data_IF_359703378013
#
_entry.id   IF_359703378013
#
_cell.length_a   1.000
_cell.length_b   1.000
_cell.length_c   1.000
_cell.angle_alpha   90.00
_cell.angle_beta   90.00
_cell.angle_gamma   90.00
#
_symmetry.space_group_name_H-M   'P 1'
#
loop_
_entity.id
_entity.type
_entity.pdbx_description
1 polymer ?
#
# COMPACT_ATOMS: atom_id res chain seq x y z
N UNK A 1 3.06 1.79 8.08
CA UNK A 1 1.62 2.03 7.83
C UNK A 1 1.99 1.37 5.66
N UNK A 2 1.43 0.04 5.62
CA UNK A 2 1.27 0.12 4.11
C UNK A 2 0.00 0.59 3.80
N UNK A 3 0.07 1.45 2.32
CA UNK A 3 -1.10 1.91 1.78
C UNK A 3 -1.29 0.62 0.37
N UNK A 4 -2.66 0.40 0.38
CA UNK A 4 -2.81 0.18 -0.90
C UNK A 4 -4.51 1.28 -1.37
N UNK A 5 -3.86 1.25 -2.69
CA UNK A 5 -5.24 2.64 -3.43
C UNK A 5 -6.31 1.77 -4.34
N UNK A 6 -7.23 2.34 -3.91
CA UNK A 6 -8.44 1.85 -4.49
C UNK A 6 -8.54 1.47 -6.16
N UNK A 7 -9.39 1.81 -6.84
CA UNK A 7 -9.88 1.83 -8.48
C UNK A 7 -10.12 0.76 -8.62
N UNK A 8 -10.61 -0.24 -7.82
CA UNK A 8 -11.53 -1.41 -8.55
C UNK A 8 -10.19 -2.51 -9.43
N UNK A 9 -9.01 -2.05 -8.57
CA UNK A 9 -7.92 -2.87 -9.90
C UNK A 9 -7.73 -2.89 -10.83
N UNK A 10 -8.36 -1.72 -11.28
CA UNK A 10 -8.23 -1.28 -12.75
C UNK A 10 -7.40 -0.18 -13.50
N UNK A 11 -7.92 0.99 -12.65
CA UNK A 11 -8.10 2.42 -12.36
C UNK A 11 -7.12 3.06 -11.20
N UNK A 12 -6.91 4.26 -11.85
CA UNK A 12 -5.67 5.45 -10.56
C UNK A 12 -4.87 4.80 -10.33
N UNK A 13 -4.12 5.16 -9.28
CA UNK A 13 -2.41 4.67 -9.37
C UNK A 13 -1.85 6.01 -7.78
N UNK A 14 -0.45 6.00 -7.54
CA UNK A 14 -0.51 6.42 -6.36
C UNK A 14 -0.33 7.99 -6.53
N UNK A 15 -0.01 8.55 -7.71
CA UNK A 15 -0.52 10.28 -7.78
C UNK A 15 -1.80 10.46 -7.58
N UNK A 16 -2.80 9.81 -8.17
CA UNK A 16 -4.07 10.37 -7.69
C UNK A 16 -4.44 10.01 -6.33
N UNK A 17 -3.98 9.09 -5.85
CA UNK A 17 -4.35 8.69 -4.75
C UNK A 17 -3.46 9.82 -3.48
N UNK A 18 -2.06 10.45 -4.03
CA UNK A 18 -1.33 11.14 -3.11
C UNK A 18 -1.75 11.53 -1.94
N UNK A 19 -2.61 12.57 -2.08
CA UNK A 19 -2.73 13.17 -1.03
C UNK A 19 -3.51 12.47 0.80
N UNK A 20 -3.78 11.29 0.20
CA UNK A 20 -4.63 9.91 1.59
C UNK A 20 -3.36 9.56 2.23
N UNK A 21 -2.31 9.04 1.55
CA UNK A 21 -1.23 8.42 2.58
C UNK A 21 -0.72 9.57 2.81
N UNK A 22 -0.26 10.64 2.59
CA UNK A 22 0.35 11.96 3.13
C UNK A 22 -0.36 12.57 4.10
N UNK A 23 -1.45 12.06 4.18
CA UNK A 23 -2.67 13.39 5.39
C UNK A 23 -2.17 11.94 6.43
N UNK A 24 -2.61 10.38 6.42
CA UNK A 24 -2.48 9.43 7.11
C UNK A 24 -1.38 9.38 7.77
N UNK A 25 0.43 9.86 6.86
CA UNK A 25 1.21 9.84 7.48
C UNK A 25 1.74 10.89 8.80
N UNK A 26 1.01 12.35 8.22
CA UNK A 26 1.13 13.25 9.41
C UNK A 26 -0.15 13.22 10.37
N UNK A 27 -1.19 12.27 10.08
CA UNK A 27 -2.00 12.59 11.52
C UNK A 27 -1.50 10.91 12.16
N UNK A 28 -1.16 10.38 12.02
CA UNK A 28 -0.96 8.80 12.55
C UNK A 28 0.92 9.24 13.13
N UNK A 29 2.00 9.88 12.58
CA UNK A 29 2.66 10.52 12.87
C UNK A 29 4.04 9.61 12.43
N UNK A 30 3.62 8.68 10.97
CA UNK A 30 3.74 7.13 10.88
C UNK A 30 4.74 7.33 9.23
N UNK A 31 5.57 6.36 9.17
CA UNK A 31 6.01 6.18 8.09
C UNK A 31 4.86 5.53 7.22
N UNK A 32 4.50 5.88 6.10
CA UNK A 32 4.00 5.90 5.03
C UNK A 32 4.21 5.59 3.91
N UNK A 33 3.93 3.80 3.48
CA UNK A 33 4.52 3.51 1.84
C UNK A 33 3.47 3.22 1.20
N UNK A 34 2.98 3.87 0.04
CA UNK A 34 1.73 3.64 -0.66
C UNK A 34 2.76 2.84 -1.74
N UNK A 35 1.86 1.84 -2.04
CA UNK A 35 1.99 0.85 -3.23
C UNK A 35 1.69 0.68 -4.81
N UNK A 36 2.24 0.87 -5.17
CA UNK A 36 1.73 0.88 -6.72
C UNK A 36 2.02 -0.76 -6.78
N UNK A 37 0.48 -1.15 -7.40
CA UNK A 37 0.68 -2.76 -7.53
C UNK A 37 -0.02 -2.90 -9.08
N UNK A 38 0.52 -4.11 -9.90
CA UNK A 38 -0.23 -3.84 -11.16
C UNK A 38 -1.60 -4.22 -11.35
N UNK A 39 -1.78 -4.02 -12.50
CA UNK A 39 -3.54 -3.74 -12.57
C UNK A 39 -4.30 -4.54 -13.45
N UNK A 40 -5.34 -4.85 -13.56
CA UNK A 40 -6.32 -5.21 -14.38
C UNK A 40 -6.59 -4.47 -15.55
N UNK A 41 -7.03 -5.02 -17.07
CA UNK A 41 -7.23 -6.71 -16.90
C UNK A 41 -5.79 -6.81 -17.59
N UNK A 42 -4.54 -6.12 -17.71
CA UNK A 42 -3.04 -6.72 -18.17
C UNK A 42 -2.54 -7.63 -17.20
N UNK A 43 -2.82 -7.45 -15.85
CA UNK A 43 -2.44 -8.29 -14.62
C UNK A 43 -3.50 -9.00 -13.97
N UNK A 44 -4.51 -10.02 -14.45
CA UNK A 44 -5.54 -10.31 -13.48
C UNK A 44 -5.25 -10.85 -12.71
N UNK A 45 -6.23 -11.16 -11.76
CA UNK A 45 -6.57 -11.92 -10.14
C UNK A 45 -5.41 -12.95 -10.38
N UNK A 46 -4.67 -12.98 -9.50
CA UNK A 46 -4.21 -12.57 -8.35
C UNK A 46 -3.08 -11.52 -8.59
N UNK A 47 -2.99 -11.29 -9.60
CA UNK A 47 -1.60 -10.10 -9.82
C UNK A 47 -1.73 -9.34 -8.59
N UNK A 48 -2.54 -8.56 -8.16
CA UNK A 48 -2.55 -7.33 -7.12
C UNK A 48 -2.08 -7.84 -5.85
N UNK A 49 -2.99 -8.87 -5.82
CA UNK A 49 -2.72 -9.48 -3.92
C UNK A 49 -1.42 -10.00 -3.78
N UNK A 50 -1.02 -10.39 -5.19
CA UNK A 50 0.64 -10.85 -4.78
C UNK A 50 1.46 -9.87 -4.49
N UNK A 51 1.10 -8.75 -5.13
CA UNK A 51 1.93 -7.23 -4.88
C UNK A 51 2.17 -7.30 -3.64
N UNK A 52 0.73 -7.16 -3.40
CA UNK A 52 0.34 -6.71 -1.91
C UNK A 52 1.16 -6.85 -0.56
N UNK A 53 0.81 -8.55 -0.80
CA UNK A 53 2.29 -9.49 -0.06
C UNK A 53 3.06 -9.33 -0.16
N UNK A 54 3.80 -9.37 -1.43
CA UNK A 54 5.66 -9.15 -1.43
C UNK A 54 5.86 -7.67 -1.07
N UNK A 55 5.00 -6.87 -0.93
CA UNK A 55 4.90 -5.08 -0.91
C UNK A 55 5.32 -5.16 0.64
N UNK A 56 4.30 -6.23 1.42
CA UNK A 56 4.33 -6.05 2.74
C UNK A 56 5.62 -6.84 3.36
N UNK A 57 5.52 -8.15 2.49
CA UNK A 57 6.98 -8.79 3.01
C UNK A 57 8.22 -8.15 3.21
N UNK A 58 8.36 -7.43 1.96
CA UNK A 58 9.40 -6.41 1.66
C UNK A 58 9.96 -5.25 2.88
N UNK A 59 8.94 -4.47 3.09
CA UNK A 59 8.42 -3.38 4.16
C UNK A 59 8.99 -3.96 5.50
N UNK A 60 8.63 -5.48 5.78
CA UNK A 60 8.88 -5.70 7.09
C UNK A 60 10.68 -6.01 7.02
N UNK A 61 11.42 -6.70 5.96
CA UNK A 61 13.01 -6.09 5.67
C UNK A 61 13.48 -4.93 5.76
N UNK A 62 12.52 -3.79 5.05
CA UNK A 62 13.25 -2.53 5.28
C UNK A 62 13.17 -1.52 6.33
N UNK A 63 11.98 -1.73 7.22
CA UNK A 63 11.19 -1.26 7.99
C UNK A 63 12.19 -0.10 9.15
N UNK A 64 12.99 -0.86 9.50
CA UNK A 64 13.94 -0.69 10.61
C UNK A 64 15.32 0.43 10.19
N UNK A 65 15.64 -0.14 9.09
CA UNK A 65 16.54 0.31 7.85
C UNK A 65 15.83 2.46 7.78
N UNK A 66 14.35 2.42 7.62
CA UNK A 66 13.71 3.86 7.91
C UNK A 66 13.46 4.43 9.28
N UNK A 67 13.84 3.82 10.52
CA UNK A 67 13.63 3.85 11.50
C UNK A 67 12.12 3.77 11.94
N UNK A 68 11.71 3.13 11.44
CA UNK A 68 10.33 2.64 11.50
C UNK A 68 10.12 0.74 12.62
N UNK A 69 9.33 0.77 13.17
CA UNK A 69 9.49 -0.56 14.28
C UNK A 69 8.18 -1.79 12.99
N UNK A 70 9.33 -2.68 12.68
CA UNK A 70 8.57 -3.96 11.74
C UNK A 70 7.57 -4.82 12.89
N UNK A 71 7.81 -4.52 13.88
CA UNK A 71 6.50 -4.96 15.29
C UNK A 71 5.24 -4.42 14.94
N UNK A 72 5.15 -2.98 14.30
CA UNK A 72 4.14 -2.37 14.49
C UNK A 72 3.58 -1.87 13.35
N UNK A 73 3.15 -2.76 12.46
CA UNK A 73 3.02 -2.49 10.53
C UNK A 73 1.13 -2.45 10.99
N UNK A 74 0.77 -1.96 10.35
CA UNK A 74 -0.95 -1.40 9.87
C UNK A 74 -1.12 -1.66 8.28
N UNK A 75 -1.96 -2.72 8.15
CA UNK A 75 -2.48 -2.28 6.57
C UNK A 75 -3.48 -1.09 6.86
N UNK A 76 -3.49 -0.64 5.61
CA UNK A 76 -4.76 0.58 5.25
C UNK A 76 -5.42 0.26 3.51
N UNK A 77 -6.09 0.46 3.10
CA UNK A 77 -6.73 0.74 2.12
C UNK A 77 -8.10 1.13 1.47
N UNK A 78 -8.61 1.28 0.72
CA UNK A 78 -9.71 2.48 0.38
C UNK A 78 -10.19 1.28 -0.94
N UNK A 79 -11.27 1.35 -0.77
CA UNK A 79 -12.62 0.36 -1.68
C UNK A 79 -11.71 -0.86 -1.99
N UNK A 80 -11.10 -0.98 -3.84
CA UNK A 80 -10.69 -2.15 -3.73
C UNK A 80 -9.19 -3.16 -3.09
N UNK A 81 -8.50 -1.42 -2.49
CA UNK A 81 -7.42 -1.45 -2.08
C UNK A 81 -7.44 -1.87 -0.60
N UNK A 82 -8.93 -1.84 0.28
CA UNK A 82 -9.32 -2.78 1.50
C UNK A 82 -9.69 -4.27 1.26
N UNK A 83 -9.22 -4.79 0.05
CA UNK A 83 -9.16 -5.90 -0.17
C UNK A 83 -8.46 -6.53 -1.35
N UNK A 84 -6.71 -6.55 -0.41
CA UNK A 84 -5.67 -6.88 -0.84
C UNK A 84 -5.48 -8.41 -0.91
#
# INVERSE_FOLDING_TARGET
VVYFHGGGWVIADIDVYDASPRALAKMANAIVVSIEYRHAPEAKFPAAHQDANAAYQWILTQAAGWGGDPSRVALVGDSAGGNP
#
